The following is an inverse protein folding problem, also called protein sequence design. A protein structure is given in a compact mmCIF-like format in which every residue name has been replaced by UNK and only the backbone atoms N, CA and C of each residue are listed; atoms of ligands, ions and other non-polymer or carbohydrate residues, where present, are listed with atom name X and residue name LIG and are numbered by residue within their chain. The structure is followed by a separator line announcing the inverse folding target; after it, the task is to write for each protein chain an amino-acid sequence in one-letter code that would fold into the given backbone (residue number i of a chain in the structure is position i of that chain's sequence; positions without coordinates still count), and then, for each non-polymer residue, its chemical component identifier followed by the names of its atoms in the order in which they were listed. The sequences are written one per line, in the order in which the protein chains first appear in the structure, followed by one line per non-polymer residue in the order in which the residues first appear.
data_IF_236705120580
#
_entry.id   IF_236705120580
#
_cell.length_a   1.000
_cell.length_b   1.000
_cell.length_c   1.000
_cell.angle_alpha   90.00
_cell.angle_beta   90.00
_cell.angle_gamma   90.00
#
_symmetry.space_group_name_H-M   'P 1'
#
loop_
_entity.id
_entity.type
_entity.pdbx_description
1 polymer ?
#
# COMPACT_ATOMS: atom_id res chain seq x y z
N UNK A 1 43.64 24.80 -9.08
CA UNK A 1 42.54 24.53 -10.24
C UNK A 1 42.01 23.56 -10.17
N UNK A 2 40.94 23.17 -9.79
CA UNK A 2 40.23 21.51 -10.61
C UNK A 2 40.28 21.33 -12.08
N UNK A 3 40.59 20.72 -12.89
CA UNK A 3 40.53 20.52 -14.37
C UNK A 3 38.92 19.94 -14.54
N UNK A 4 38.42 20.06 -15.65
CA UNK A 4 37.82 19.51 -16.31
C UNK A 4 37.23 18.54 -16.11
N UNK A 5 38.17 17.74 -15.98
CA UNK A 5 38.34 15.66 -16.13
C UNK A 5 37.64 15.79 -14.64
N UNK A 6 38.40 16.10 -13.53
CA UNK A 6 38.32 15.88 -12.35
C UNK A 6 36.67 16.71 -11.77
N UNK A 7 36.23 17.77 -12.46
CA UNK A 7 34.79 18.66 -12.20
C UNK A 7 33.95 17.16 -12.69
N UNK A 8 33.99 16.63 -13.73
CA UNK A 8 32.91 15.48 -15.02
C UNK A 8 33.12 14.24 -14.51
N UNK A 9 34.36 14.02 -13.41
CA UNK A 9 34.34 12.71 -12.89
C UNK A 9 33.36 12.93 -11.26
N UNK A 10 33.66 14.34 -10.68
CA UNK A 10 33.01 14.09 -9.24
C UNK A 10 31.61 14.52 -9.78
N UNK A 11 30.92 14.85 -10.69
CA UNK A 11 29.61 15.29 -11.07
C UNK A 11 29.07 13.67 -11.87
N UNK A 12 29.76 13.22 -12.44
CA UNK A 12 29.31 11.55 -12.73
C UNK A 12 29.77 10.93 -11.50
N UNK A 13 30.31 10.72 -10.16
CA UNK A 13 30.35 10.00 -8.85
C UNK A 13 29.08 10.67 -7.97
N UNK A 14 28.73 12.02 -8.11
CA UNK A 14 27.68 12.55 -7.50
C UNK A 14 25.91 11.89 -8.56
N UNK A 15 26.30 11.88 -9.54
CA UNK A 15 24.80 11.10 -10.19
C UNK A 15 24.96 10.00 -9.96
N UNK A 16 25.63 9.18 -9.72
CA UNK A 16 25.65 7.37 -9.39
C UNK A 16 25.14 7.64 -8.11
N UNK A 17 25.56 8.53 -7.09
CA UNK A 17 25.17 8.56 -5.60
C UNK A 17 23.78 9.08 -5.34
N UNK A 18 23.86 9.88 -6.17
CA UNK A 18 22.20 10.62 -6.38
C UNK A 18 21.27 9.97 -7.38
N UNK A 19 21.51 8.85 -7.99
CA UNK A 19 20.70 8.31 -8.71
C UNK A 19 20.22 6.60 -7.85
N UNK A 20 18.75 7.39 -7.57
CA UNK A 20 18.12 6.45 -6.62
C UNK A 20 17.27 5.28 -7.86
N UNK A 21 17.83 4.37 -7.42
CA UNK A 21 17.31 3.02 -8.32
C UNK A 21 15.76 3.06 -8.24
N UNK A 22 15.65 3.23 -9.56
CA UNK A 22 14.12 2.99 -9.92
C UNK A 22 13.84 1.51 -9.41
N UNK A 23 12.31 1.14 -9.38
CA UNK A 23 12.56 0.08 -8.74
C UNK A 23 10.81 -0.54 -9.75
N UNK A 24 10.91 -2.03 -9.95
CA UNK A 24 9.54 -2.59 -10.41
C UNK A 24 8.86 -2.96 -9.29
N UNK A 25 7.84 -3.26 -8.43
CA UNK A 25 7.62 -3.76 -7.90
C UNK A 25 6.99 -5.22 -8.60
N UNK A 26 7.39 -6.37 -7.77
CA UNK A 26 6.58 -8.06 -8.29
C UNK A 26 5.15 -7.90 -7.74
N UNK A 27 4.15 -8.44 -8.43
CA UNK A 27 3.09 -8.60 -7.92
C UNK A 27 2.81 -9.36 -6.53
N UNK A 28 2.03 -8.92 -5.70
CA UNK A 28 1.82 -9.00 -4.26
C UNK A 28 0.66 -9.16 -3.67
N UNK A 29 0.69 -9.70 -2.58
CA UNK A 29 -0.72 -9.53 -1.73
C UNK A 29 -0.39 -9.92 -0.17
N UNK A 30 -0.73 -9.20 0.80
CA UNK A 30 -0.63 -9.39 2.02
C UNK A 30 0.53 -8.80 2.48
N UNK A 31 0.79 -7.17 1.66
CA UNK A 31 1.74 -6.65 1.77
C UNK A 31 1.19 -5.59 2.67
N UNK A 32 2.42 -4.70 3.28
CA UNK A 32 1.56 -3.26 4.26
C UNK A 32 1.85 -2.25 3.40
N UNK A 33 1.70 -1.05 3.65
CA UNK A 33 1.61 -0.03 3.33
C UNK A 33 1.60 1.30 4.19
N UNK A 34 2.64 2.51 4.22
CA UNK A 34 2.13 3.23 5.16
C UNK A 34 2.84 4.81 4.78
N UNK A 35 2.38 5.93 4.67
CA UNK A 35 2.48 7.44 4.24
C UNK A 35 3.48 8.43 5.03
N UNK A 36 4.58 8.27 4.83
CA UNK A 36 5.26 9.64 5.46
C UNK A 36 5.95 10.48 4.28
N UNK A 37 5.13 11.30 4.84
CA UNK A 37 5.13 12.91 3.96
C UNK A 37 4.60 12.87 2.67
N UNK A 38 5.33 12.74 1.20
CA UNK A 38 4.76 12.74 0.10
C UNK A 38 5.48 11.22 -0.44
N UNK A 39 5.55 10.25 0.40
CA UNK A 39 5.92 8.62 0.51
C UNK A 39 5.08 7.72 0.62
N UNK A 40 4.79 6.79 -0.33
CA UNK A 40 3.97 5.67 0.36
C UNK A 40 4.99 4.52 0.58
N UNK A 41 5.61 4.02 1.35
CA UNK A 41 6.38 2.95 1.61
C UNK A 41 5.57 2.08 1.70
N UNK A 42 6.30 0.46 1.07
CA UNK A 42 5.67 -0.91 1.24
C UNK A 42 6.86 -1.41 1.65
N UNK A 43 6.32 -2.57 2.07
CA UNK A 43 6.88 -3.64 2.93
C UNK A 43 6.53 -4.83 2.89
N UNK A 44 7.46 -6.20 2.40
CA UNK A 44 6.50 -7.40 2.78
C UNK A 44 5.52 -7.91 1.47
N UNK A 45 4.71 -8.99 2.04
CA UNK A 45 3.81 -9.58 1.00
C UNK A 45 4.38 -11.06 0.49
N UNK A 46 3.30 -11.70 -0.56
CA UNK A 46 3.54 -13.10 -0.46
C UNK A 46 3.19 -12.92 -2.35
N UNK A 47 3.75 -13.51 -2.82
CA UNK A 47 4.10 -13.91 -4.12
C UNK A 47 2.65 -14.87 -4.87
N UNK A 48 2.02 -14.07 -5.29
CA UNK A 48 0.98 -15.40 -5.94
C UNK A 48 1.49 -16.98 -6.64
N UNK A 49 2.08 -16.84 -6.76
CA UNK A 49 2.84 -18.75 -7.35
C UNK A 49 2.92 -19.60 -5.65
N UNK A 50 2.62 -18.18 -4.58
CA UNK A 50 2.44 -19.31 -3.12
C UNK A 50 3.72 -19.63 -2.63
N UNK A 51 4.99 -19.26 -3.10
CA UNK A 51 6.30 -19.44 -3.16
C UNK A 51 7.57 -18.94 -2.15
N UNK A 52 7.01 -17.85 -1.86
CA UNK A 52 8.10 -16.70 -1.09
C UNK A 52 7.14 -15.65 -0.55
N UNK A 53 7.59 -15.14 0.65
CA UNK A 53 7.10 -13.76 1.48
C UNK A 53 8.74 -12.68 0.75
N UNK A 54 8.44 -11.74 0.50
CA UNK A 54 9.40 -10.39 0.40
C UNK A 54 9.71 -9.50 1.73
N UNK A 55 11.09 -9.24 1.37
CA UNK A 55 12.05 -8.47 2.38
C UNK A 55 12.58 -7.16 1.63
N UNK A 56 11.96 -6.98 0.57
CA UNK A 56 12.42 -5.66 -0.45
C UNK A 56 11.43 -4.54 0.51
N UNK A 57 12.09 -3.55 0.34
CA UNK A 57 11.51 -2.16 1.03
C UNK A 57 11.41 -0.87 -0.04
N UNK A 58 10.48 -0.44 -0.44
CA UNK A 58 10.52 0.66 -1.53
C UNK A 58 9.40 1.68 -1.55
N UNK A 59 9.63 2.48 -1.76
CA UNK A 59 8.32 3.84 -2.09
C UNK A 59 8.04 4.20 -3.11
N UNK A 60 6.76 4.78 -3.28
CA UNK A 60 6.16 5.26 -4.38
C UNK A 60 6.29 6.89 -3.99
N UNK A 61 6.98 7.69 -5.18
CA UNK A 61 6.95 9.52 -4.44
C UNK A 61 6.44 10.24 -5.29
N UNK A 62 5.03 10.30 -4.54
CA UNK A 62 3.96 11.37 -5.12
C UNK A 62 4.50 13.04 -5.37
N UNK A 63 5.75 13.29 -4.80
CA UNK A 63 6.17 14.26 -5.49
C UNK A 63 6.18 14.74 -6.65
N UNK A 64 6.57 13.33 -7.50
CA UNK A 64 6.65 13.10 -8.78
C UNK A 64 5.11 13.09 -9.42
N UNK A 65 5.02 13.67 -10.27
CA UNK A 65 3.76 13.78 -11.00
C UNK A 65 3.29 12.55 -11.99
N UNK A 66 2.33 11.70 -11.36
CA UNK A 66 1.92 10.41 -12.31
C UNK A 66 0.87 10.86 -13.36
N UNK A 67 1.71 10.91 -14.21
CA UNK A 67 0.89 10.95 -15.29
C UNK A 67 0.54 9.55 -16.07
N UNK A 68 -0.84 8.93 -15.83
CA UNK A 68 -1.43 7.56 -16.15
C UNK A 68 -1.40 7.65 -17.88
N UNK A 69 -1.06 8.52 -18.79
CA UNK A 69 -1.57 8.59 -20.05
C UNK A 69 -0.50 8.72 -21.16
N UNK A 70 0.67 8.53 -19.92
CA UNK A 70 1.98 9.30 -20.72
C UNK A 70 2.18 7.48 -20.14
N UNK A 71 3.19 6.66 -20.89
CA UNK A 71 4.14 5.30 -20.68
C UNK A 71 5.21 5.99 -20.16
N UNK A 72 4.93 7.25 -18.83
CA UNK A 72 5.78 7.34 -17.41
C UNK A 72 6.03 6.06 -16.87
N UNK A 73 7.10 5.38 -16.31
CA UNK A 73 7.22 5.15 -15.47
C UNK A 73 6.82 5.05 -14.02
N UNK A 74 5.80 4.55 -13.48
CA UNK A 74 5.90 5.13 -11.94
C UNK A 74 7.08 5.10 -10.94
N UNK A 75 6.88 6.63 -10.04
CA UNK A 75 7.89 6.63 -9.51
C UNK A 75 7.88 5.87 -7.92
N UNK A 76 8.56 4.82 -8.35
CA UNK A 76 8.97 3.61 -7.60
C UNK A 76 10.50 3.62 -7.20
N UNK A 77 10.84 4.06 -5.85
CA UNK A 77 12.51 3.45 -5.55
C UNK A 77 12.51 2.55 -4.81
N UNK A 78 13.63 1.50 -4.49
CA UNK A 78 14.23 1.29 -3.55
C UNK A 78 14.65 2.32 -2.28
N UNK A 79 14.48 1.25 -0.97
CA UNK A 79 15.33 2.14 0.24
C UNK A 79 15.83 0.73 0.90
N UNK A 80 16.60 1.39 1.24
CA UNK A 80 17.35 0.39 2.58
C UNK A 80 16.27 -0.42 3.36
N UNK A 81 17.10 -1.72 3.06
CA UNK A 81 15.89 -2.77 3.82
C UNK A 81 16.88 -3.94 4.71
N UNK A 82 18.17 -3.21 5.17
CA UNK A 82 19.23 -3.93 6.26
C UNK A 82 17.94 -3.77 7.83
N UNK A 83 18.08 -5.32 8.14
CA UNK A 83 17.61 -5.30 9.38
C UNK A 83 16.10 -5.76 9.28
N UNK A 84 15.36 -5.49 7.83
CA UNK A 84 14.13 -6.60 7.59
C UNK A 84 14.14 -7.42 7.47
N UNK A 85 13.32 -8.87 8.26
CA UNK A 85 13.00 -10.00 7.27
C UNK A 85 11.97 -10.20 6.28
N UNK A 86 11.58 -11.37 5.36
CA UNK A 86 10.42 -11.40 4.72
C UNK A 86 9.37 -11.53 5.48
N UNK A 87 8.38 -10.92 5.01
CA UNK A 87 7.09 -10.62 5.65
C UNK A 87 5.81 -11.06 5.27
N UNK A 88 4.52 -11.37 5.27
CA UNK A 88 3.78 -11.20 4.95
C UNK A 88 2.21 -10.96 5.89
N UNK A 89 1.08 -10.10 5.64
CA UNK A 89 -0.29 -10.38 6.45
C UNK A 89 0.31 -9.32 8.18
N UNK A 90 1.49 -8.79 8.02
CA UNK A 90 1.83 -7.95 9.12
C UNK A 90 1.05 -6.87 9.00
N UNK A 91 0.80 -6.14 9.94
CA UNK A 91 -0.25 -4.70 9.93
C UNK A 91 1.15 -3.65 10.36
N UNK A 92 1.32 -2.00 9.62
CA UNK A 92 1.78 -0.90 9.63
C UNK A 92 1.42 -0.08 10.18
N UNK A 93 1.93 0.93 10.87
CA UNK A 93 1.76 2.02 11.43
C UNK A 93 2.91 3.34 11.48
N UNK A 94 2.74 4.47 11.34
CA UNK A 94 3.10 5.11 11.56
C UNK A 94 3.43 5.84 12.84
N UNK A 95 4.47 5.75 13.60
CA UNK A 95 4.54 6.23 14.73
C UNK A 95 6.13 7.01 14.79
N UNK A 96 6.46 7.00 16.50
CA UNK A 96 7.70 7.77 16.83
C UNK A 96 7.07 9.19 17.21
N UNK A 97 7.98 9.96 18.31
CA UNK A 97 7.99 11.53 18.40
C UNK A 97 7.56 12.26 17.31
N UNK A 98 8.53 12.32 16.14
CA UNK A 98 8.25 12.90 14.97
C UNK A 98 7.41 12.17 14.10
N UNK A 99 6.42 11.27 14.38
CA UNK A 99 5.50 10.52 12.98
C UNK A 99 6.50 10.25 12.01
N UNK A 100 7.62 9.68 11.48
CA UNK A 100 8.88 9.36 11.07
C UNK A 100 9.30 8.10 10.94
N UNK A 101 8.85 6.95 11.62
CA UNK A 101 9.33 5.48 11.87
C UNK A 101 7.60 5.31 11.34
N UNK A 102 8.30 3.63 10.83
CA UNK A 102 7.63 2.70 10.72
C UNK A 102 7.60 1.38 11.23
N UNK A 103 6.47 0.96 12.31
CA UNK A 103 6.04 -0.19 12.96
C UNK A 103 5.81 -0.85 12.22
N UNK A 104 5.85 -2.74 11.85
CA UNK A 104 5.75 -3.52 11.66
C UNK A 104 4.98 -4.58 12.85
N UNK A 105 3.74 -5.02 13.43
CA UNK A 105 3.34 -5.88 14.06
C UNK A 105 2.54 -7.15 13.19
N UNK A 106 3.05 -8.51 14.15
CA UNK A 106 2.44 -9.54 13.37
C UNK A 106 2.82 -10.22 12.62
N UNK A 107 1.66 -10.68 11.37
CA UNK A 107 2.03 -11.34 9.98
C UNK A 107 3.00 -12.56 10.63
N UNK A 108 2.92 -13.08 9.47
CA UNK A 108 4.18 -14.20 8.83
C UNK A 108 5.45 -13.64 9.05
N UNK A 109 6.49 -14.26 9.51
CA UNK A 109 8.39 -13.61 9.32
C UNK A 109 8.88 -14.92 9.40
N UNK A 110 9.84 -14.56 8.27
CA UNK A 110 11.09 -15.85 8.53
C UNK A 110 11.82 -15.59 9.74
N UNK A 111 12.02 -14.60 10.14
CA UNK A 111 12.51 -14.73 11.13
C UNK A 111 11.69 -13.88 12.20
N UNK A 112 10.79 -14.80 13.19
CA UNK A 112 10.02 -14.62 14.00
C UNK A 112 10.66 -13.64 15.80
N UNK A 113 11.83 -13.67 15.73
CA UNK A 113 12.69 -13.53 17.22
C UNK A 113 12.18 -11.71 17.48
N UNK A 114 11.17 -11.04 16.23
CA UNK A 114 10.32 -9.76 17.56
C UNK A 114 9.24 -9.86 16.62
N UNK A 115 8.24 -9.58 18.07
CA UNK A 115 6.89 -9.57 16.79
C UNK A 115 6.83 -8.02 16.71
N UNK A 116 7.60 -6.98 16.67
CA UNK A 116 7.24 -6.15 15.94
C UNK A 116 9.12 -5.84 15.16
N UNK A 117 8.83 -4.81 14.31
CA UNK A 117 9.81 -4.77 13.52
C UNK A 117 10.10 -2.65 13.54
N UNK A 118 11.07 -1.85 13.62
CA UNK A 118 11.04 -0.47 13.35
C UNK A 118 11.23 -0.06 12.62
N UNK A 119 11.29 1.13 11.67
CA UNK A 119 12.14 1.58 10.41
C UNK A 119 12.40 2.24 11.17
N UNK A 120 13.54 3.39 11.51
CA UNK A 120 14.42 4.19 11.49
C UNK A 120 14.50 5.08 10.56
N UNK A 121 13.60 5.66 10.00
CA UNK A 121 13.89 6.75 8.91
C UNK A 121 15.23 7.72 8.89
N UNK A 122 15.48 8.47 9.79
CA UNK A 122 16.77 9.15 9.97
C UNK A 122 17.78 8.04 9.67
N UNK A 123 18.36 7.56 10.34
CA UNK A 123 19.16 6.27 9.93
C UNK A 123 18.79 5.23 9.12
N UNK A 124 17.95 4.96 8.23
CA UNK A 124 17.62 4.35 7.19
C UNK A 124 17.74 3.03 7.24
N UNK A 125 17.37 2.12 7.96
CA UNK A 125 17.39 1.01 8.67
C UNK A 125 16.43 0.52 9.85
N UNK A 126 15.81 -1.01 9.36
CA UNK A 126 15.42 -1.86 9.91
C UNK A 126 16.08 -2.03 11.50
N UNK A 127 14.88 -2.06 12.69
CA UNK A 127 15.51 -2.71 14.32
C UNK A 127 14.58 -3.76 14.82
N UNK A 128 15.04 -4.16 15.58
CA UNK A 128 13.94 -4.88 16.91
C UNK A 128 14.00 -4.40 18.05
N UNK A 129 13.10 -3.14 18.29
CA UNK A 129 12.71 -2.40 19.09
C UNK A 129 12.21 -3.01 20.33
N UNK A 130 13.32 -3.15 21.40
CA UNK A 130 13.06 -3.34 23.07
C UNK A 130 11.55 -2.58 23.45
N UNK A 131 10.49 -3.37 23.23
CA UNK A 131 8.90 -2.86 24.04
C UNK A 131 8.87 -3.83 25.11
N UNK A 132 8.25 -2.50 25.75
CA UNK A 132 7.48 -3.35 27.45
C UNK A 132 6.67 -3.53 27.51
N UNK A 133 5.91 -4.21 28.47
CA UNK A 133 4.74 -4.13 28.77
C UNK A 133 4.47 -5.67 28.86
N UNK A 134 3.55 -5.84 29.81
CA UNK A 134 3.34 -8.00 29.99
C UNK A 134 1.58 -7.76 29.96
N UNK A 135 1.12 -8.74 29.77
CA UNK A 135 1.68 -9.79 28.71
C UNK A 135 2.20 -9.16 27.49
N UNK A 136 2.99 -10.13 26.79
CA UNK A 136 3.16 -10.41 25.54
C UNK A 136 1.77 -11.06 24.92
N UNK A 137 1.82 -9.88 23.80
CA UNK A 137 0.62 -9.96 22.52
C UNK A 137 1.06 -10.99 22.36
N UNK A 138 -0.60 -11.65 21.50
CA UNK A 138 0.05 -13.29 20.91
C UNK A 138 0.52 -12.51 19.70
N UNK A 139 1.43 -12.76 18.82
CA UNK A 139 1.27 -12.92 17.43
C UNK A 139 0.27 -13.02 16.55
N UNK A 140 -0.60 -12.56 15.12
CA UNK A 140 -1.45 -12.52 14.73
C UNK A 140 -1.04 -12.08 13.61
N UNK A 141 -2.56 -12.37 12.55
CA UNK A 141 -2.39 -11.90 11.09
C UNK A 141 -4.06 -11.83 11.10
N UNK A 142 -4.10 -11.06 9.65
CA UNK A 142 -5.58 -10.87 9.45
C UNK A 142 -6.96 -9.62 10.12
N UNK A 143 -5.43 -8.91 11.09
CA UNK A 143 -5.58 -7.52 12.11
C UNK A 143 -5.77 -6.45 11.29
N UNK A 144 -6.04 -5.52 11.70
CA UNK A 144 -6.55 -4.21 11.72
C UNK A 144 -5.46 -3.31 12.82
N UNK A 145 -4.89 -2.30 11.73
CA UNK A 145 -4.50 -1.00 12.64
C UNK A 145 -4.27 0.41 12.12
N UNK A 146 -4.72 0.92 12.99
CA UNK A 146 -4.37 2.82 13.34
C UNK A 146 -4.15 2.71 14.27
N UNK A 147 -2.89 4.33 13.87
CA UNK A 147 -2.48 5.27 15.09
C UNK A 147 -2.80 6.57 14.86
N UNK A 148 -3.15 6.69 16.29
CA UNK A 148 -3.45 8.08 16.55
C UNK A 148 -2.68 9.28 16.87
N UNK A 149 -2.78 10.65 17.25
CA UNK A 149 -2.17 11.74 16.80
C UNK A 149 -0.70 11.89 18.01
N UNK A 150 -0.87 11.14 19.29
CA UNK A 150 -0.31 10.87 20.27
C UNK A 150 0.88 9.15 19.95
N UNK A 151 0.37 8.90 19.05
CA UNK A 151 1.53 7.98 18.42
C UNK A 151 1.21 6.48 19.37
N UNK A 152 -0.30 6.37 19.53
CA UNK A 152 -0.62 5.17 20.02
C UNK A 152 -1.39 4.50 18.78
N UNK A 153 -0.63 2.92 18.44
CA UNK A 153 -0.78 1.95 17.52
C UNK A 153 -2.30 1.26 17.76
N UNK A 154 -3.01 1.34 17.73
CA UNK A 154 -4.41 0.29 18.02
C UNK A 154 -4.71 -0.63 17.04
N UNK A 155 -4.28 -2.01 17.76
CA UNK A 155 -4.07 -2.95 16.67
C UNK A 155 -5.48 -4.45 17.29
N UNK A 156 -6.12 -4.33 16.90
CA UNK A 156 -7.53 -4.94 17.18
C UNK A 156 -7.52 -6.37 16.63
N UNK A 157 -8.24 -7.39 17.02
CA UNK A 157 -8.11 -8.73 16.94
C UNK A 157 -7.17 -9.36 15.49
N UNK A 158 -8.05 -10.41 15.02
CA UNK A 158 -7.48 -11.02 13.91
C UNK A 158 -6.97 -12.52 14.19
N UNK A 159 -6.77 -12.88 13.63
CA UNK A 159 -6.55 -15.12 13.53
C UNK A 159 -4.73 -15.34 14.21
N UNK A 160 -5.18 -15.91 14.70
CA UNK A 160 -3.73 -16.83 15.10
C UNK A 160 -3.87 -18.37 14.72
N UNK A 161 -2.55 -19.09 15.21
CA UNK A 161 -2.57 -20.39 14.99
C UNK A 161 -1.56 -21.23 15.02
N UNK A 162 -1.25 -22.72 14.85
CA UNK A 162 -0.18 -23.66 15.39
C UNK A 162 1.20 -22.70 14.77
N UNK A 163 1.22 -22.01 13.63
CA UNK A 163 2.65 -21.57 12.94
C UNK A 163 3.25 -20.97 13.56
N UNK A 164 2.44 -20.04 14.55
CA UNK A 164 2.45 -19.06 15.03
C UNK A 164 2.73 -19.40 17.06
N UNK A 165 3.05 -21.12 17.17
CA UNK A 165 3.36 -21.78 18.34
C UNK A 165 2.23 -21.75 19.46
N UNK A 166 0.60 -21.76 18.78
CA UNK A 166 -0.21 -21.52 19.39
C UNK A 166 -0.64 -23.09 19.16
N UNK A 167 -1.84 -23.52 20.09
CA UNK A 167 -2.35 -24.85 20.43
C UNK A 167 -3.36 -25.11 19.48
N UNK A 168 -3.87 -23.81 18.86
CA UNK A 168 -5.41 -24.41 18.10
C UNK A 168 -5.13 -22.44 17.23
N UNK A 169 -6.12 -23.50 15.83
CA UNK A 169 -6.66 -21.42 15.34
C UNK A 169 -7.86 -21.21 16.24
N UNK A 170 -7.51 -19.87 16.26
CA UNK A 170 -8.11 -19.12 17.01
C UNK A 170 -8.68 -17.43 16.57
N UNK A 171 -9.18 -16.82 16.77
CA UNK A 171 -9.79 -15.64 16.71
C UNK A 171 -9.80 -14.34 17.78
N UNK A 172 -8.71 -13.28 17.85
CA UNK A 172 -7.80 -13.03 19.36
C UNK A 172 -9.19 -12.15 19.93
N UNK A 173 -9.91 -11.86 20.92
CA UNK A 173 -10.96 -10.93 21.14
C UNK A 173 -9.99 -9.84 22.22
N UNK A 174 -8.82 -9.84 21.66
CA UNK A 174 -7.64 -8.07 22.60
C UNK A 174 -8.03 -7.31 21.80
N UNK A 175 -7.45 -6.29 22.82
CA UNK A 175 -6.47 -5.31 21.19
C UNK A 175 -5.71 -4.89 22.31
N UNK A 176 -4.58 -4.48 21.43
CA UNK A 176 -3.00 -4.51 22.15
C UNK A 176 -2.83 -2.67 21.27
N UNK A 177 -2.63 -2.05 22.48
CA UNK A 177 -2.23 -0.67 22.28
C UNK A 177 -0.86 -0.31 22.27
N UNK A 178 -0.16 0.04 21.31
CA UNK A 178 1.41 -0.05 21.02
C UNK A 178 1.45 1.39 21.10
N UNK A 179 2.05 1.88 22.12
CA UNK A 179 2.78 3.28 22.39
C UNK A 179 4.02 3.49 21.41
N UNK A 180 3.85 4.13 20.75
CA UNK A 180 5.00 4.14 19.77
C UNK A 180 6.51 5.13 20.12
N UNK A 181 5.95 5.90 20.89
CA UNK A 181 6.80 7.29 21.23
C UNK A 181 7.29 6.41 22.75
N UNK A 182 6.91 5.75 23.47
CA UNK A 182 7.47 5.45 24.95
C UNK A 182 7.93 3.92 24.70
N UNK A 183 7.55 3.55 23.61
CA UNK A 183 7.38 2.14 23.26
C UNK A 183 7.34 0.75 24.69
N UNK A 184 5.97 1.19 24.09
CA UNK A 184 5.04 0.10 25.50
C UNK A 184 4.27 -0.50 24.77
N UNK A 185 4.05 -1.82 25.11
CA UNK A 185 2.25 -2.45 25.02
C UNK A 185 1.20 -2.12 26.13
N UNK A 186 0.18 -2.54 26.05
CA UNK A 186 -1.29 -2.68 26.81
C UNK A 186 -2.07 -3.42 26.03
N UNK A 187 -2.30 -4.51 26.33
CA UNK A 187 -3.42 -5.14 25.97
C UNK A 187 -4.72 -5.21 26.45
N UNK A 188 -6.05 -5.36 26.19
CA UNK A 188 -7.12 -5.09 26.65
C UNK A 188 -7.96 -6.13 26.16
N UNK A 189 -9.01 -6.98 27.07
CA UNK A 189 -10.12 -7.95 26.52
C UNK A 189 -11.01 -6.88 25.83
N UNK A 190 -11.65 -7.22 24.68
CA UNK A 190 -12.79 -6.44 23.94
C UNK A 190 -13.78 -7.61 23.99
N UNK A 191 -15.27 -6.55 23.91
CA UNK A 191 -16.10 -7.60 23.46
C UNK A 191 -16.74 -7.90 22.22
N UNK A 192 -16.00 -7.82 20.97
CA UNK A 192 -16.18 -8.80 20.24
C UNK A 192 -14.36 -8.77 19.19
N UNK A 193 -14.76 -9.81 18.14
CA UNK A 193 -14.03 -10.57 17.69
C UNK A 193 -13.91 -10.67 16.54
N UNK A 194 -12.93 -10.19 15.60
CA UNK A 194 -12.83 -10.63 14.17
C UNK A 194 -11.72 -10.71 13.38
N UNK A 195 -11.51 -10.91 12.41
CA UNK A 195 -10.26 -10.69 11.46
C UNK A 195 -10.85 -10.26 9.92
N UNK A 196 -10.00 -10.10 9.19
CA UNK A 196 -9.84 -9.26 7.73
C UNK A 196 -10.95 -8.20 7.32
N UNK A 197 -11.03 -7.50 8.70
CA UNK A 197 -11.88 -5.87 8.80
C UNK A 197 -10.87 -4.83 8.62
N UNK A 198 -11.40 -3.91 8.49
CA UNK A 198 -10.65 -2.61 8.41
C UNK A 198 -10.92 -1.57 9.51
N UNK A 199 -9.90 -1.11 9.64
CA UNK A 199 -10.63 0.26 10.47
C UNK A 199 -9.89 1.51 9.92
N UNK A 200 -10.63 2.70 10.76
CA UNK A 200 -10.39 4.09 10.25
C UNK A 200 -10.59 4.69 11.52
N UNK A 201 -9.64 5.70 11.75
CA UNK A 201 -9.57 6.53 12.90
C UNK A 201 -10.46 7.91 12.53
N UNK A 202 -11.06 8.26 13.11
CA UNK A 202 -11.82 9.58 12.95
C UNK A 202 -11.13 10.66 13.81
N UNK A 203 -11.30 11.77 13.37
CA UNK A 203 -10.66 13.34 14.32
C UNK A 203 -10.93 13.27 15.67
N UNK A 204 -12.04 13.11 15.90
CA UNK A 204 -12.64 13.23 16.96
C UNK A 204 -12.34 11.97 18.45
N UNK A 205 -11.46 10.99 17.91
CA UNK A 205 -11.10 9.71 18.82
C UNK A 205 -11.66 8.79 18.22
N UNK A 206 -12.80 8.54 17.56
CA UNK A 206 -13.64 7.03 17.19
C UNK A 206 -12.71 6.17 16.38
N UNK A 207 -12.37 4.93 16.52
CA UNK A 207 -12.34 3.95 15.28
C UNK A 207 -13.55 2.97 14.87
N UNK A 208 -13.63 3.16 13.99
CA UNK A 208 -14.75 2.44 13.12
C UNK A 208 -13.89 1.01 12.60
N UNK A 209 -14.55 -0.01 12.81
CA UNK A 209 -14.25 -1.40 11.81
C UNK A 209 -15.18 -1.87 11.13
N UNK A 210 -14.63 -1.85 9.81
CA UNK A 210 -15.82 -2.09 8.85
C UNK A 210 -14.95 -3.39 7.97
N UNK A 211 -16.30 -4.30 8.13
CA UNK A 211 -16.46 -5.87 7.54
C UNK A 211 -15.91 -6.81 8.56
N UNK A 212 -15.51 -7.71 7.93
CA UNK A 212 -14.48 -9.00 8.51
C UNK A 212 -15.15 -10.14 8.61
N UNK A 213 -14.52 -11.18 8.98
CA UNK A 213 -15.25 -12.27 9.40
C UNK A 213 -15.64 -12.53 11.06
N UNK A 214 -16.45 -13.05 11.20
CA UNK A 214 -16.90 -13.05 12.84
C UNK A 214 -16.02 -14.50 13.23
N UNK A 215 -16.88 -14.83 14.58
CA UNK A 215 -16.55 -16.07 15.28
C UNK A 215 -16.98 -17.21 14.47
N UNK A 216 -18.36 -17.04 14.07
CA UNK A 216 -19.17 -18.21 13.40
C UNK A 216 -18.49 -18.34 11.67
N UNK A 217 -17.20 -17.53 11.36
CA UNK A 217 -17.00 -17.41 9.89
C UNK A 217 -17.89 -16.63 9.26
N UNK A 218 -18.86 -16.15 9.76
CA UNK A 218 -19.96 -15.49 9.03
C UNK A 218 -19.05 -14.00 8.42
N UNK A 219 -19.80 -13.33 7.18
CA UNK A 219 -19.56 -12.02 7.00
C UNK A 219 -20.10 -11.71 7.46
N UNK A 220 -19.30 -10.48 8.41
CA UNK A 220 -20.32 -9.31 9.46
C UNK A 220 -20.61 -8.48 8.58
N UNK A 221 -22.16 -7.97 8.70
CA UNK A 221 -23.03 -6.91 7.68
C UNK A 221 -21.96 -5.56 7.58
N UNK A 222 -22.29 -5.02 6.68
CA UNK A 222 -21.83 -3.85 6.30
C UNK A 222 -22.43 -2.89 6.56
N UNK A 223 -23.81 -3.47 7.60
CA UNK A 223 -24.84 -1.89 8.38
C UNK A 223 -24.52 -2.18 9.74
N UNK A 224 -23.27 -3.17 10.25
CA UNK A 224 -23.23 -3.33 11.43
C UNK A 224 -21.48 -2.77 11.57
N UNK A 225 -21.95 -1.25 11.87
CA UNK A 225 -20.51 -0.98 12.19
C UNK A 225 -20.22 -0.86 13.92
N UNK A 226 -18.75 -1.80 14.58
CA UNK A 226 -18.23 -1.79 15.83
C UNK A 226 -17.30 -0.61 15.75
N UNK A 227 -17.44 0.65 16.36
CA UNK A 227 -16.90 1.27 17.03
C UNK A 227 -16.07 1.66 18.25
N UNK A 228 -15.28 1.82 18.28
CA UNK A 228 -14.07 1.68 19.38
C UNK A 228 -13.66 3.70 19.99
N UNK A 229 -14.30 3.83 21.33
CA UNK A 229 -13.85 5.27 21.54
C UNK A 229 -13.10 5.39 22.22
N UNK A 230 -11.47 5.61 21.62
CA UNK A 230 -10.61 5.92 22.32
C UNK A 230 -10.30 6.79 23.45
N UNK A 231 -11.50 7.44 23.58
CA UNK A 231 -11.11 8.77 24.82
C UNK A 231 -12.11 7.92 25.93
N UNK A 232 -13.01 7.53 25.60
CA UNK A 232 -13.66 7.06 26.94
C UNK A 232 -13.63 4.98 27.19
N UNK A 233 -12.70 4.87 26.10
CA UNK A 233 -12.30 3.44 26.21
C UNK A 233 -13.62 2.59 26.51
N UNK A 234 -14.67 2.77 25.48
CA UNK A 234 -15.21 1.78 25.73
C UNK A 234 -15.79 1.51 23.59
N UNK A 235 -16.54 0.36 23.95
CA UNK A 235 -17.30 -0.24 22.82
C UNK A 235 -18.12 -0.22 22.34
N UNK A 236 -19.18 -0.28 21.32
CA UNK A 236 -20.74 0.07 21.18
C UNK A 236 -20.74 -0.47 19.24
N UNK A 237 -22.02 -0.58 18.83
CA UNK A 237 -22.21 -0.74 17.30
C UNK A 237 -23.22 0.13 16.99
N UNK A 238 -23.47 0.76 15.90
CA UNK A 238 -24.43 1.12 15.09
C UNK A 238 -24.93 1.32 14.04
N UNK A 239 -25.89 0.71 13.84
CA UNK A 239 -26.34 0.21 12.23
C UNK A 239 -26.47 1.50 11.25
N UNK A 240 -25.94 1.24 10.36
CA UNK A 240 -25.88 2.66 9.08
C UNK A 240 -26.78 2.26 8.25
N UNK A 241 -27.53 3.53 7.75
CA UNK A 241 -28.59 3.68 6.66
C UNK A 241 -27.94 3.42 5.18
N UNK A 242 -29.07 3.64 4.20
CA UNK A 242 -28.91 3.68 2.68
C UNK A 242 -28.87 2.12 1.93
N UNK A 243 -27.41 2.90 0.83
CA UNK A 243 -27.40 1.73 -0.19
C UNK A 243 -26.20 0.96 0.33
N UNK A 244 -26.29 -0.11 1.38
CA UNK A 244 -25.84 -0.97 2.09
C UNK A 244 -24.91 -2.26 1.47
N UNK A 245 -23.44 -2.27 1.32
CA UNK A 245 -23.06 -3.26 0.60
C UNK A 245 -23.01 -4.29 0.98
N UNK A 246 -22.70 -5.74 0.13
CA UNK A 246 -22.71 -6.73 0.90
C UNK A 246 -21.70 -7.14 1.77
N UNK A 247 -21.48 -7.72 2.31
CA UNK A 247 -20.38 -7.89 3.87
C UNK A 247 -19.20 -8.82 2.90
N UNK A 248 -18.28 -8.25 3.51
CA UNK A 248 -16.91 -8.55 2.54
C UNK A 248 -15.34 -8.12 3.51
N UNK A 249 -14.49 -8.85 2.93
CA UNK A 249 -13.33 -8.94 3.65
C UNK A 249 -11.62 -8.69 2.52
N UNK A 250 -11.09 -8.20 2.90
CA UNK A 250 -9.37 -8.04 2.63
C UNK A 250 -9.68 -6.95 1.43
N UNK A 251 -10.65 -5.85 1.93
CA UNK A 251 -11.05 -4.47 1.14
C UNK A 251 -10.25 -3.64 1.76
N UNK A 252 -10.10 -2.01 1.89
CA UNK A 252 -9.59 -1.19 2.33
C UNK A 252 -10.66 0.02 2.41
N UNK A 253 -10.28 1.04 3.67
CA UNK A 253 -11.03 2.15 3.89
C UNK A 253 -9.97 2.82 4.23
N UNK A 254 -10.11 4.49 4.13
CA UNK A 254 -9.36 5.33 3.65
C UNK A 254 -10.55 6.58 4.73
N UNK A 255 -9.72 7.52 5.45
CA UNK A 255 -10.67 8.82 5.59
C UNK A 255 -10.48 9.98 4.65
N UNK A 256 -11.33 10.48 3.96
CA UNK A 256 -11.02 11.38 2.66
C UNK A 256 -12.12 12.34 2.40
N UNK A 257 -11.54 13.28 2.15
CA UNK A 257 -12.65 14.45 1.63
C UNK A 257 -12.65 14.31 0.75
N UNK A 258 -14.13 14.07 -0.36
CA UNK A 258 -14.51 13.88 -1.26
C UNK A 258 -14.78 14.95 -2.45
N UNK A 259 -14.27 16.07 -1.95
CA UNK A 259 -15.02 17.08 -2.49
C UNK A 259 -14.81 17.14 -4.31
N UNK A 260 -13.32 16.64 -4.63
CA UNK A 260 -12.67 16.45 -6.27
C UNK A 260 -13.04 15.29 -7.12
N UNK A 261 -13.75 14.17 -6.37
CA UNK A 261 -14.01 13.48 -6.94
C UNK A 261 -14.91 12.67 -7.89
N UNK A 262 -14.79 12.22 -9.00
CA UNK A 262 -15.98 12.30 -10.07
C UNK A 262 -16.73 11.03 -9.73
N UNK A 263 -18.21 11.16 -10.04
CA UNK A 263 -19.04 10.22 -9.57
C UNK A 263 -17.93 8.41 -10.66
N UNK A 264 -17.90 7.71 -9.52
CA UNK A 264 -17.02 6.31 -10.18
C UNK A 264 -18.38 5.22 -9.16
N UNK A 265 -18.46 4.01 -10.13
CA UNK A 265 -19.46 3.08 -9.44
C UNK A 265 -18.33 2.01 -8.93
N UNK A 266 -17.09 2.00 -9.01
CA UNK A 266 -16.45 1.51 -8.16
C UNK A 266 -15.80 1.86 -6.37
N UNK A 267 -16.08 2.72 -6.39
CA UNK A 267 -16.21 3.59 -4.90
C UNK A 267 -17.48 3.19 -3.94
N UNK A 268 -17.05 2.71 -2.51
CA UNK A 268 -18.36 2.82 -1.67
C UNK A 268 -18.42 3.43 -0.94
N UNK A 269 -18.69 4.28 -0.46
CA UNK A 269 -18.83 5.88 0.54
C UNK A 269 -19.54 5.46 1.65
N UNK A 270 -18.70 5.42 3.04
CA UNK A 270 -19.65 5.60 4.04
C UNK A 270 -19.41 7.13 4.44
N UNK A 271 -21.00 7.91 4.57
CA UNK A 271 -20.70 8.88 4.79
C UNK A 271 -21.26 9.72 6.68
N UNK A 272 -19.88 9.57 7.19
CA UNK A 272 -19.65 9.77 7.98
C UNK A 272 -19.70 11.35 9.24
N UNK A 273 -20.58 12.21 8.25
CA UNK A 273 -21.19 13.90 8.88
C UNK A 273 -21.91 13.78 9.59
N UNK A 274 -22.98 12.83 10.06
CA UNK A 274 -24.06 13.04 10.79
C UNK A 274 -23.39 11.72 12.16
N UNK A 275 -22.91 12.06 13.02
CA UNK A 275 -22.15 11.14 14.08
C UNK A 275 -23.56 10.47 14.83
N UNK A 276 -24.77 10.42 14.89
CA UNK A 276 -25.88 9.73 15.17
C UNK A 276 -26.44 8.53 14.22
N UNK A 277 -25.95 8.80 12.82
CA UNK A 277 -26.49 8.26 11.38
C UNK A 277 -25.45 8.11 10.76
N UNK A 278 -24.43 7.32 10.79
CA UNK A 278 -23.50 6.57 9.53
C UNK A 278 -24.31 6.18 8.32
N UNK A 279 -23.84 6.75 6.79
CA UNK A 279 -24.72 6.21 5.79
C UNK A 279 -24.41 5.96 4.43
N UNK A 280 -24.51 4.95 4.25
CA UNK A 280 -24.08 4.46 2.94
C UNK A 280 -24.65 5.01 2.03
N UNK A 281 -24.01 6.02 0.52
CA UNK A 281 -23.92 6.32 -0.34
C UNK A 281 -23.03 5.94 -1.71
N UNK A 282 -23.97 6.17 -2.81
CA UNK A 282 -23.31 5.88 -4.03
C UNK A 282 -23.05 7.29 -4.63
N UNK A 283 -23.66 8.58 -3.81
CA UNK A 283 -23.02 9.88 -4.82
C UNK A 283 -22.79 11.01 -2.95
N UNK A 284 -22.26 11.71 -3.41
CA UNK A 284 -22.35 13.01 -2.47
C UNK A 284 -22.84 14.17 -3.32
N UNK A 285 -24.23 14.39 -2.86
CA UNK A 285 -24.71 15.92 -3.30
C UNK A 285 -23.88 16.48 -2.81
N UNK A 286 -23.77 17.53 -4.01
CA UNK A 286 -23.51 19.00 -3.78
C UNK A 286 -24.05 19.68 -2.89
N UNK A 287 -23.89 20.12 -2.02
CA UNK A 287 -24.68 20.85 -1.65
C UNK A 287 -24.99 22.08 -2.75
N UNK A 288 -26.42 22.54 -3.34
CA UNK A 288 -26.89 23.28 -4.35
C UNK A 288 -25.92 24.89 -4.43
N UNK A 289 -25.41 25.38 -4.81
CA UNK A 289 -25.22 26.82 -4.41
C UNK A 289 -27.23 27.62 -4.65
N UNK A 290 -26.89 27.69 -3.07
CA UNK A 290 -28.08 28.69 -3.46
C UNK A 290 -28.57 29.80 -4.40
N UNK A 291 -29.19 29.83 -5.14
CA UNK A 291 -29.05 30.59 -6.21
C UNK A 291 -29.96 32.18 -5.24
N UNK A 292 -29.01 33.19 -4.97
CA UNK A 292 -29.74 34.12 -4.64
C UNK A 292 -30.19 35.07 -5.97
N UNK A 293 -31.51 35.15 -6.36
CA UNK A 293 -31.79 35.55 -7.24
C UNK A 293 -31.12 37.59 -7.12
N UNK A 294 -30.40 37.98 -8.00
CA UNK A 294 -30.27 39.39 -7.73
C UNK A 294 -31.36 40.46 -7.76
N UNK A 295 -31.91 40.89 -6.25
CA UNK A 295 -32.86 41.75 -6.39
C UNK A 295 -32.12 42.92 -7.40
N UNK A 296 -33.51 43.28 -8.24
CA UNK A 296 -32.87 44.36 -9.08
C UNK A 296 -32.82 45.48 -8.35
N UNK A 297 -31.88 46.16 -8.45
CA UNK A 297 -31.49 47.85 -7.83
C UNK A 297 -30.27 48.61 -8.63
N UNK A 298 -30.87 49.24 -9.62
CA UNK A 298 -30.45 49.95 -10.75
C UNK A 298 -29.32 50.86 -10.05
N UNK A 299 -27.90 50.97 -9.79
CA UNK A 299 -27.38 52.44 -10.14
C UNK A 299 -26.18 51.93 -11.19
N UNK A 300 -25.79 52.91 -11.74
CA UNK A 300 -25.56 53.32 -13.44
C UNK A 300 -23.71 52.95 -13.65
N UNK A 301 -23.61 52.53 -14.36
CA UNK A 301 -21.97 52.11 -15.19
C UNK A 301 -21.12 53.74 -15.17
N UNK A 302 -19.86 53.67 -14.85
CA UNK A 302 -19.39 54.74 -15.71
C UNK A 302 -18.36 53.99 -16.88
N UNK A 303 -18.69 54.23 -17.87
CA UNK A 303 -17.91 53.91 -19.19
C UNK A 303 -16.09 53.75 -19.66
N UNK A 304 -16.02 52.87 -20.08
CA UNK A 304 -14.40 52.30 -20.13
C UNK A 304 -13.55 53.25 -20.92
N UNK A 305 -11.95 52.97 -20.33
CA UNK A 305 -10.83 53.91 -20.85
C UNK A 305 -9.70 52.57 -20.62
N UNK A 306 -9.20 52.85 -22.55
CA UNK A 306 -7.89 52.62 -22.19
C UNK A 306 -7.50 51.32 -22.66
N UNK A 307 -7.30 50.94 -23.81
CA UNK A 307 -5.91 49.90 -24.15
C UNK A 307 -4.88 50.35 -24.45
N UNK A 308 -3.93 49.91 -23.69
CA UNK A 308 -2.62 49.78 -24.21
C UNK A 308 -1.92 48.13 -24.66
N UNK A 309 -1.68 48.56 -25.92
CA UNK A 309 -0.36 47.56 -26.38
C UNK A 309 1.23 48.23 -26.22
N UNK A 310 1.61 46.95 -26.25
CA UNK A 310 3.37 47.44 -26.24
C UNK A 310 3.96 45.76 -26.21
N UNK A 311 4.12 44.89 -26.85
CA UNK A 311 5.59 45.03 -27.60
C UNK A 311 6.92 44.15 -26.65
N UNK A 312 6.66 43.04 -26.64
CA UNK A 312 7.55 41.60 -27.43
C UNK A 312 8.48 42.63 -28.32
N UNK A 313 9.54 42.07 -27.33
CA UNK A 313 10.97 41.78 -28.13
C UNK A 313 11.90 41.39 -26.66
N UNK A 314 12.48 40.03 -26.98
CA UNK A 314 14.17 39.79 -26.05
C UNK A 314 14.59 39.09 -25.44
N UNK A 315 14.27 37.62 -25.53
CA UNK A 315 15.20 36.92 -25.24
C UNK A 315 15.29 35.71 -26.12
N UNK A 316 15.42 35.64 -27.55
CA UNK A 316 15.82 35.07 -28.14
C UNK A 316 17.07 34.72 -28.88
N UNK A 317 18.22 34.13 -28.45
CA UNK A 317 19.44 33.78 -28.96
C UNK A 317 20.51 33.52 -28.20
N UNK A 318 20.05 32.26 -27.05
CA UNK A 318 21.18 31.38 -26.64
C UNK A 318 20.69 29.83 -26.74
N UNK A 319 19.29 29.34 -27.26
CA UNK A 319 18.86 28.21 -27.16
C UNK A 319 18.83 27.38 -28.49
N UNK A 320 19.49 28.01 -29.32
CA UNK A 320 19.49 27.41 -30.74
C UNK A 320 20.99 26.66 -30.82
N UNK A 321 22.11 26.90 -29.97
CA UNK A 321 23.45 26.38 -29.91
C UNK A 321 23.53 25.11 -28.99
N UNK A 322 22.65 24.52 -28.18
CA UNK A 322 22.73 23.33 -27.66
C UNK A 322 21.77 21.96 -28.57
N UNK A 323 20.88 22.00 -29.16
CA UNK A 323 19.60 21.23 -29.82
C UNK A 323 20.05 20.71 -31.20
N UNK A 324 21.08 21.55 -31.86
CA UNK A 324 21.73 21.00 -33.26
C UNK A 324 23.11 19.89 -32.95
N UNK A 325 23.68 20.65 -32.06
CA UNK A 325 24.83 19.26 -31.14
C UNK A 325 24.08 17.72 -30.48
N UNK A 326 23.26 18.14 -30.05
CA UNK A 326 22.47 16.42 -29.78
C UNK A 326 21.90 15.80 -30.59
N UNK A 327 21.47 16.38 -31.73
CA UNK A 327 20.73 15.25 -32.65
C UNK A 327 21.87 15.10 -33.74
N UNK A 328 23.06 16.17 -33.82
CA UNK A 328 24.44 15.13 -34.31
C UNK A 328 24.97 14.50 -33.90
N UNK A 329 25.08 13.97 -32.34
CA UNK A 329 25.78 13.01 -31.46
C UNK A 329 25.09 11.94 -31.73
N UNK A 330 23.39 11.84 -31.88
CA UNK A 330 22.47 10.65 -31.84
C UNK A 330 22.57 10.03 -33.04
N UNK A 331 22.53 10.89 -34.41
CA UNK A 331 22.85 10.64 -35.68
C UNK A 331 24.31 9.61 -36.26
N UNK A 332 25.66 10.22 -35.62
CA UNK A 332 26.62 10.14 -35.46
C UNK A 332 26.73 8.58 -34.76
N UNK A 333 25.82 8.26 -33.74
CA UNK A 333 26.18 7.10 -32.89
C UNK A 333 25.35 5.81 -33.69
N UNK A 334 23.92 6.40 -34.46
CA UNK A 334 23.05 5.29 -35.11
C UNK A 334 23.91 4.60 -36.24
N UNK A 335 25.18 5.57 -37.15
CA UNK A 335 25.52 5.24 -38.48
C UNK A 335 26.73 4.04 -38.36
N UNK A 336 26.95 4.40 -36.73
CA UNK A 336 28.05 3.26 -36.25
C UNK A 336 27.45 2.25 -36.01
N UNK A 337 26.44 2.10 -35.49
CA UNK A 337 25.67 0.71 -35.50
C UNK A 337 25.20 0.05 -36.57
N UNK A 338 24.95 0.86 -37.37
CA UNK A 338 24.49 -0.20 -38.77
C UNK A 338 25.56 -0.43 -39.63
N UNK A 339 26.86 -0.12 -39.59
CA UNK A 339 28.01 -0.59 -40.29
C UNK A 339 28.45 -1.62 -39.38
N UNK A 340 28.12 -2.32 -38.82
CA UNK A 340 28.80 -3.31 -37.60
C UNK A 340 27.60 -5.07 -37.77
N UNK A 341 26.90 -4.53 -38.47
CA UNK A 341 25.66 -5.61 -39.31
C UNK A 341 26.14 -5.80 -40.62
N UNK A 342 26.92 -5.75 -41.45
CA UNK A 342 27.15 -5.96 -42.86
C UNK A 342 28.01 -6.91 -42.92
N UNK A 343 28.14 -8.05 -42.90
CA UNK A 343 29.33 -9.44 -43.13
C UNK A 343 28.77 -10.45 -42.81
N UNK A 344 28.53 -11.40 -43.47
CA UNK A 344 28.97 -12.67 -43.98
C UNK A 344 27.93 -13.91 -43.62
N UNK A 345 27.25 -14.30 -43.95
CA UNK A 345 26.45 -15.63 -44.16
C UNK A 345 27.61 -16.71 -43.95
N UNK A 346 27.83 -17.61 -43.21
CA UNK A 346 27.78 -19.24 -44.28
C UNK A 346 28.71 -20.26 -43.22
N UNK A 347 27.48 -21.43 -42.79
CA UNK A 347 28.15 -22.67 -42.66
C UNK A 347 28.14 -23.53 -41.26
N UNK A 348 27.38 -23.98 -40.97
CA UNK A 348 27.13 -25.96 -40.78
C UNK A 348 27.24 -26.40 -39.15
N UNK A 349 26.60 -26.68 -39.32
CA UNK A 349 26.05 -28.42 -38.44
C UNK A 349 26.00 -28.08 -36.90
N UNK A 350 25.12 -29.06 -36.80
CA UNK A 350 24.30 -30.02 -35.33
C UNK A 350 25.34 -30.46 -34.39
N UNK A 351 25.56 -30.14 -33.19
CA UNK A 351 25.76 -31.63 -32.48
C UNK A 351 24.88 -31.26 -31.04
N UNK A 352 24.03 -32.04 -30.39
CA UNK A 352 23.59 -32.63 -29.78
C UNK A 352 24.62 -33.29 -28.63
N UNK A 353 25.22 -32.56 -27.59
CA UNK A 353 25.46 -33.51 -26.25
C UNK A 353 25.36 -33.35 -24.98
N UNK A 354 23.83 -34.25 -24.30
CA UNK A 354 24.15 -34.59 -23.21
C UNK A 354 25.11 -34.20 -22.50
N UNK A 355 25.34 -33.96 -21.47
CA UNK A 355 26.36 -34.04 -20.08
C UNK A 355 25.33 -34.22 -18.79
N UNK A 356 25.56 -35.96 -18.78
CA UNK A 356 25.58 -36.30 -17.09
C UNK A 356 26.78 -35.89 -16.25
N UNK A 357 26.53 -35.36 -15.53
CA UNK A 357 27.39 -35.54 -13.88
C UNK A 357 27.34 -36.34 -12.79
N UNK A 358 27.68 -36.98 -12.21
CA UNK A 358 27.47 -38.11 -11.43
C UNK A 358 26.88 -37.66 -9.45
N UNK A 359 25.98 -38.88 -9.78
CA UNK A 359 25.31 -38.70 -8.36
C UNK A 359 26.58 -39.52 -7.09
N UNK A 360 27.14 -38.43 -6.30
CA UNK A 360 26.98 -39.15 -4.96
C UNK A 360 26.01 -38.84 -3.55
N UNK A 361 26.22 -39.79 -3.02
CA UNK A 361 25.16 -39.92 -1.66
C UNK A 361 25.60 -38.98 -0.84
N UNK A 362 24.37 -38.48 0.04
CA UNK A 362 24.75 -37.65 1.02
C UNK A 362 23.24 -38.01 1.60
N UNK A 363 23.31 -38.70 2.41
CA UNK A 363 21.79 -39.02 3.20
C UNK A 363 21.71 -38.28 4.20
N UNK A 364 20.54 -37.08 3.86
CA UNK A 364 20.10 -36.55 5.44
C UNK A 364 18.89 -36.27 5.04
N UNK A 365 17.63 -36.72 5.63
CA UNK A 365 16.86 -36.71 6.07
C UNK A 365 15.51 -35.33 5.80
N UNK A 366 15.49 -34.56 4.92
CA UNK A 366 14.40 -33.56 4.56
C UNK A 366 13.14 -34.54 4.17
N UNK A 367 12.20 -34.53 5.67
CA UNK A 367 10.78 -34.87 6.00
C UNK A 367 9.96 -33.69 4.51
N UNK A 368 10.04 -33.87 3.35
CA UNK A 368 8.92 -33.41 2.46
C UNK A 368 7.30 -33.04 3.73
N UNK A 369 7.77 -32.07 4.11
CA UNK A 369 5.72 -31.07 4.32
C UNK A 369 5.14 -30.94 3.26
N UNK A 370 4.08 -31.73 2.46
CA UNK A 370 3.50 -30.96 1.44
C UNK A 370 2.60 -30.10 2.00
N UNK A 371 2.87 -28.81 1.26
CA UNK A 371 2.17 -27.61 1.55
C UNK A 371 0.96 -27.49 0.84
N UNK A 372 -0.04 -27.93 2.03
CA UNK A 372 -1.86 -27.37 1.77
C UNK A 372 -1.95 -26.48 1.01
N UNK A 373 -2.80 -26.23 0.17
CA UNK A 373 -3.31 -24.96 -0.24
C UNK A 373 -4.51 -25.08 0.10
N UNK A 374 -4.80 -23.61 -0.07
CA UNK A 374 -6.37 -22.83 0.16
C UNK A 374 -7.73 -23.81 -0.18
N UNK A 375 -7.53 -24.63 -0.46
CA UNK A 375 -9.09 -25.83 -0.37
C UNK A 375 -9.07 -27.14 0.21
N UNK A 376 -8.90 -26.64 1.43
CA UNK A 376 -8.70 -28.06 2.56
C UNK A 376 -9.85 -27.34 3.60
N UNK A 377 -11.02 -27.10 3.63
CA UNK A 377 -12.61 -26.75 4.09
C UNK A 377 -13.63 -27.52 3.07
N UNK A 378 -13.28 -29.20 3.43
CA UNK A 378 -14.39 -29.66 2.85
C UNK A 378 -14.72 -30.66 4.13
N UNK A 379 -16.44 -29.86 4.59
CA UNK A 379 -16.90 -30.94 5.40
C UNK A 379 -18.40 -31.03 4.45
N UNK A 380 -19.07 -32.28 5.21
CA UNK A 380 -20.09 -33.24 4.45
C UNK A 380 -21.38 -32.30 3.65
N UNK A 381 -21.69 -32.72 2.88
CA UNK A 381 -22.85 -32.33 1.83
C UNK A 381 -24.16 -32.28 3.11
N UNK A 382 -24.72 -31.76 3.11
CA UNK A 382 -26.39 -31.46 3.44
C UNK A 382 -26.76 -30.79 1.75
N UNK A 383 -27.40 -31.68 1.53
CA UNK A 383 -28.48 -31.89 0.15
C UNK A 383 -29.16 -30.72 0.40
N UNK A 384 -29.18 -29.41 -0.10
CA UNK A 384 -30.28 -28.62 -0.25
C UNK A 384 -30.18 -28.06 -2.22
N UNK A 385 -31.55 -28.23 -2.46
CA UNK A 385 -32.22 -28.46 -4.09
C UNK A 385 -30.85 -27.17 -4.70
N UNK A 386 -30.66 -27.45 -6.37
CA UNK A 386 -30.08 -26.66 -6.89
C UNK A 386 -31.01 -25.71 -7.38
N UNK A 387 -30.67 -24.30 -7.34
CA UNK A 387 -31.24 -23.33 -8.30
C UNK A 387 -30.09 -22.69 -8.98
N UNK A 388 -29.86 -22.42 -10.57
CA UNK A 388 -28.80 -22.27 -11.37
C UNK A 388 -28.29 -20.65 -11.31
N UNK A 389 -26.90 -20.39 -10.53
CA UNK A 389 -26.51 -19.19 -11.19
C UNK A 389 -26.02 -19.13 -11.98
N UNK A 390 -26.10 -18.26 -13.60
CA UNK A 390 -24.87 -18.26 -14.40
C UNK A 390 -24.03 -17.47 -13.95
N UNK A 391 -22.68 -18.10 -14.18
CA UNK A 391 -21.29 -17.12 -14.16
C UNK A 391 -21.36 -16.61 -15.42
N UNK A 392 -21.23 -15.93 -15.24
CA UNK A 392 -20.79 -15.02 -16.79
C UNK A 392 -19.18 -14.83 -16.57
N UNK A 393 -18.79 -15.83 -17.63
CA UNK A 393 -16.99 -15.73 -18.19
C UNK A 393 -16.98 -14.59 -19.01
N UNK A 394 -16.53 -12.98 -19.11
CA UNK A 394 -16.01 -12.56 -20.69
C UNK A 394 -14.80 -12.08 -19.76
N UNK A 395 -13.64 -12.39 -21.35
CA UNK A 395 -11.96 -11.56 -20.87
C UNK A 395 -12.12 -10.06 -20.98
N UNK A 396 -11.83 -9.86 -20.25
CA UNK A 396 -11.80 -7.79 -20.27
C UNK A 396 -10.01 -7.74 -21.01
N UNK A 397 -10.50 -7.40 -22.20
CA UNK A 397 -9.24 -6.73 -23.08
C UNK A 397 -9.41 -4.84 -22.13
N UNK A 398 -8.07 -4.89 -22.53
CA UNK A 398 -7.34 -3.67 -22.01
C UNK A 398 -7.27 -2.55 -23.38
N UNK A 399 -7.87 -0.93 -22.74
CA UNK A 399 -7.85 -0.07 -23.12
C UNK A 399 -7.02 0.88 -22.22
#
# INVERSE_FOLDING_TARGET
MLDLKHLTFIFLLLSLIFAQRQYIPTPRYSHTAVMIGNKIYFTGGYNHQGKRRFEDFFYLDLSIPIDTTQKQKIPFFSENNEGLTANSWSISGLGGKNKDQIFIFGGFMDDNSSLVLQYDSPNKRWIRPIINGSPLPIRRRETTSVVDDEGLMYIWSGTTNTFFGQPFNDIIDDMVILDTVGLSWQIKSTPFARYSSTAVLLSDGMILYIGGRSEDFGYVPMNQLTIYNTKLDTWFNITTSGFIPEGRVGHTAILGNLTNYGETDELLILDIANKAEYKWVTTIDKPVPISISPSNNSTPNPKPGGVNVGLLIGIGLVSLGLISGGIFYFWYRNKRRNNQYGGNNNNIQNHDRVLEIPKHHINDQIQEYHLTTYNDFQTPALTISSQEYKTATGPANWL
#
